data_IF_991087882483
#
_entry.id   IF_991087882483
#
_cell.length_a   1.000
_cell.length_b   1.000
_cell.length_c   1.000
_cell.angle_alpha   90.00
_cell.angle_beta   90.00
_cell.angle_gamma   90.00
#
_symmetry.space_group_name_H-M   'P 1'
#
loop_
_entity.id
_entity.type
_entity.pdbx_description
1 polymer ?
#
# COMPACT_ATOMS: atom_id res chain seq x y z
N UNK A 1 22.34 30.37 5.24
CA UNK A 1 21.20 31.30 4.78
C UNK A 1 19.78 31.82 5.66
N UNK A 2 19.26 32.07 6.16
CA UNK A 2 18.03 32.17 7.25
C UNK A 2 16.77 32.24 5.89
N UNK A 3 16.10 31.65 5.40
CA UNK A 3 15.14 31.65 5.00
C UNK A 3 14.34 32.97 5.42
N UNK A 4 14.37 33.79 4.71
CA UNK A 4 13.30 35.39 5.31
C UNK A 4 11.76 35.27 5.47
N UNK A 5 11.44 35.43 7.05
CA UNK A 5 9.91 35.21 7.54
C UNK A 5 8.70 35.58 6.42
N UNK A 6 9.39 36.04 5.66
CA UNK A 6 8.22 37.00 4.51
C UNK A 6 8.47 35.69 3.22
N UNK A 7 9.48 35.00 2.42
CA UNK A 7 9.20 33.77 1.85
C UNK A 7 8.56 32.94 2.62
N UNK A 8 8.52 32.54 3.75
CA UNK A 8 7.72 31.58 4.52
C UNK A 8 6.02 31.63 4.58
N UNK A 9 5.51 32.68 4.54
CA UNK A 9 4.93 33.59 4.45
C UNK A 9 4.27 33.59 3.15
N UNK A 10 4.78 33.92 2.07
CA UNK A 10 4.60 34.25 0.77
C UNK A 10 4.37 32.51 0.09
N UNK A 11 4.80 31.56 0.58
CA UNK A 11 5.04 30.04 0.54
C UNK A 11 3.55 29.54 0.94
N UNK A 12 3.36 30.09 2.42
CA UNK A 12 1.98 29.79 2.90
C UNK A 12 0.63 30.53 2.47
N UNK A 13 0.84 31.79 2.06
CA UNK A 13 -0.36 32.14 1.06
C UNK A 13 -0.10 31.24 -0.09
N UNK A 14 0.72 31.01 -0.86
CA UNK A 14 0.47 30.32 -2.26
C UNK A 14 -0.13 28.60 -2.19
N UNK A 15 -0.05 28.40 -0.80
CA UNK A 15 -0.24 26.78 -0.28
C UNK A 15 -1.69 27.27 -0.01
N UNK A 16 -1.82 28.19 0.97
CA UNK A 16 -3.58 28.29 1.38
C UNK A 16 -4.38 28.37 0.39
N UNK A 17 -4.02 29.72 -0.59
CA UNK A 17 -4.51 30.04 -1.71
C UNK A 17 -4.41 28.85 -2.82
N UNK A 18 -3.90 27.94 -2.95
CA UNK A 18 -4.31 26.73 -3.70
C UNK A 18 -5.18 25.49 -2.53
N UNK A 19 -5.31 25.70 -2.01
CA UNK A 19 -5.90 24.85 -0.99
C UNK A 19 -7.51 25.34 -0.85
N UNK A 20 -7.34 26.67 -1.11
CA UNK A 20 -8.87 27.78 -0.92
C UNK A 20 -9.30 27.51 -2.36
N UNK A 21 -9.07 26.90 -3.32
CA UNK A 21 -9.69 26.85 -4.66
C UNK A 21 -10.42 25.54 -5.10
N UNK A 22 -9.87 24.93 -3.79
CA UNK A 22 -10.22 23.82 -3.86
C UNK A 22 -12.09 23.60 -2.90
N UNK A 23 -12.68 24.96 -2.30
CA UNK A 23 -13.66 24.25 -1.37
C UNK A 23 -15.07 24.42 -2.11
N UNK A 24 -14.95 24.76 -3.80
CA UNK A 24 -16.11 24.66 -4.40
C UNK A 24 -16.07 23.12 -5.40
N UNK A 25 -16.70 21.92 -4.43
CA UNK A 25 -16.59 20.61 -4.75
C UNK A 25 -17.70 20.18 -6.01
N UNK A 26 -18.65 21.52 -6.30
CA UNK A 26 -19.67 21.00 -7.75
C UNK A 26 -18.79 21.73 -8.84
N UNK A 27 -18.49 20.57 -9.51
CA UNK A 27 -17.82 20.72 -10.93
C UNK A 27 -16.69 20.20 -11.09
N UNK A 28 -16.36 19.33 -9.87
CA UNK A 28 -14.94 18.25 -10.42
C UNK A 28 -14.80 17.37 -10.86
N UNK A 29 -14.24 17.30 -11.78
CA UNK A 29 -13.96 16.34 -13.06
C UNK A 29 -13.93 14.78 -12.49
N UNK A 30 -15.10 13.84 -12.47
CA UNK A 30 -14.72 12.39 -12.14
C UNK A 30 -15.32 11.93 -10.43
N UNK A 31 -16.01 13.57 -9.94
CA UNK A 31 -16.75 13.58 -9.28
C UNK A 31 -18.50 13.24 -8.80
N UNK A 32 -18.94 12.31 -8.01
CA UNK A 32 -20.33 12.70 -8.72
C UNK A 32 -21.08 12.81 -7.51
N UNK A 33 -22.23 13.02 -7.04
CA UNK A 33 -23.44 13.34 -5.80
C UNK A 33 -23.34 11.64 -5.47
N UNK A 34 -23.71 10.87 -6.68
CA UNK A 34 -24.33 9.56 -6.64
C UNK A 34 -23.07 8.60 -7.01
N UNK A 35 -23.35 7.05 -6.36
CA UNK A 35 -22.37 5.96 -7.01
C UNK A 35 -23.14 5.47 -8.31
N UNK A 36 -24.44 5.35 -8.27
CA UNK A 36 -24.45 5.09 -9.75
C UNK A 36 -24.49 6.10 -11.26
N UNK A 37 -24.18 7.17 -10.76
CA UNK A 37 -23.85 8.43 -11.86
C UNK A 37 -22.33 8.54 -12.15
N UNK A 38 -21.46 8.19 -11.13
CA UNK A 38 -20.24 7.84 -11.17
C UNK A 38 -19.66 6.13 -11.60
N UNK A 39 -20.39 5.71 -11.58
CA UNK A 39 -20.31 3.86 -12.51
C UNK A 39 -20.52 4.79 -14.04
N UNK A 40 -22.26 5.23 -14.47
CA UNK A 40 -22.59 5.56 -16.05
C UNK A 40 -20.83 6.56 -16.40
N UNK A 41 -20.92 7.08 -15.79
CA UNK A 41 -19.66 7.81 -16.27
C UNK A 41 -18.50 7.22 -16.92
N UNK A 42 -18.07 6.52 -15.56
CA UNK A 42 -16.58 6.06 -16.14
C UNK A 42 -17.09 4.53 -17.13
N UNK A 43 -18.24 4.10 -17.34
CA UNK A 43 -18.97 3.41 -18.46
C UNK A 43 -19.21 4.43 -19.94
N UNK A 44 -19.10 5.34 -19.87
CA UNK A 44 -18.75 6.20 -21.13
C UNK A 44 -17.41 6.72 -21.24
N UNK A 45 -16.65 6.98 -20.45
CA UNK A 45 -15.18 6.77 -20.83
C UNK A 45 -14.52 5.56 -20.95
N UNK A 46 -15.22 4.36 -20.43
CA UNK A 46 -14.54 3.00 -21.00
C UNK A 46 -14.84 2.40 -22.58
N UNK A 47 -15.80 3.33 -22.87
CA UNK A 47 -15.99 3.06 -24.51
C UNK A 47 -14.52 3.48 -24.92
N UNK A 48 -14.30 5.22 -24.61
CA UNK A 48 -13.38 5.27 -25.68
C UNK A 48 -11.89 4.93 -24.98
N UNK A 49 -11.76 4.84 -23.96
CA UNK A 49 -10.31 3.55 -23.47
C UNK A 49 -10.49 2.51 -24.17
N UNK A 50 -11.25 1.60 -24.71
CA UNK A 50 -11.49 0.61 -24.88
C UNK A 50 -10.79 0.59 -26.40
N UNK A 51 -11.07 1.77 -27.22
CA UNK A 51 -10.37 2.23 -28.07
C UNK A 51 -8.92 2.63 -28.49
N UNK A 52 -8.08 2.98 -27.18
CA UNK A 52 -7.20 3.63 -27.41
C UNK A 52 -6.18 2.64 -27.22
N UNK A 53 -5.15 2.77 -28.38
CA UNK A 53 -4.20 2.26 -28.55
C UNK A 53 -3.05 2.32 -27.03
N UNK A 54 -2.26 0.87 -26.96
CA UNK A 54 -1.37 1.48 -25.94
C UNK A 54 -0.51 2.18 -25.48
N UNK A 55 -0.24 2.81 -27.26
CA UNK A 55 0.85 4.23 -26.52
C UNK A 55 -0.19 5.41 -26.09
N UNK A 56 -1.62 5.37 -26.87
CA UNK A 56 -2.11 6.86 -26.17
C UNK A 56 -2.66 6.33 -24.59
N UNK A 57 -2.49 4.78 -24.46
CA UNK A 57 -2.91 4.73 -23.00
C UNK A 57 -1.27 4.90 -22.03
N UNK A 58 -0.54 4.67 -22.85
CA UNK A 58 0.86 5.15 -21.98
C UNK A 58 1.30 6.60 -22.04
N UNK A 59 1.01 7.09 -22.93
CA UNK A 59 0.72 8.95 -22.71
C UNK A 59 0.07 9.30 -21.59
N UNK A 60 -1.17 8.60 -21.67
CA UNK A 60 -1.74 9.22 -20.19
C UNK A 60 -0.82 8.73 -18.72
N UNK A 61 -1.15 7.87 -18.63
CA UNK A 61 0.03 6.97 -17.74
C UNK A 61 1.42 8.02 -17.75
N UNK A 62 2.49 8.15 -18.42
CA UNK A 62 3.47 9.56 -18.46
C UNK A 62 3.09 10.38 -17.90
N UNK A 63 1.88 11.41 -18.45
CA UNK A 63 1.43 12.52 -17.43
C UNK A 63 0.93 12.13 -16.35
N UNK A 64 0.58 11.03 -16.03
CA UNK A 64 -0.11 11.04 -14.24
C UNK A 64 0.83 10.94 -13.59
N UNK A 65 2.58 10.54 -13.94
CA UNK A 65 3.64 10.33 -13.40
C UNK A 65 4.06 11.44 -13.10
N UNK A 66 4.15 12.51 -14.14
CA UNK A 66 4.75 14.10 -13.87
C UNK A 66 3.72 14.37 -13.18
N UNK A 67 2.62 14.70 -12.97
CA UNK A 67 1.52 15.18 -12.30
C UNK A 67 1.51 14.56 -10.80
N UNK A 68 1.73 13.46 -10.36
CA UNK A 68 2.23 12.70 -9.23
C UNK A 68 3.23 13.40 -8.37
N UNK A 69 4.33 13.54 -9.12
CA UNK A 69 6.01 13.65 -8.56
C UNK A 69 5.83 15.62 -8.35
N UNK A 70 5.23 16.36 -9.37
CA UNK A 70 4.87 18.37 -9.16
C UNK A 70 3.82 18.13 -8.24
N UNK A 71 2.93 17.27 -7.50
CA UNK A 71 1.81 17.18 -6.15
C UNK A 71 2.30 16.48 -5.41
N UNK A 72 3.75 15.75 -5.36
CA UNK A 72 3.71 14.78 -4.00
C UNK A 72 4.04 15.71 -2.96
N UNK A 73 4.22 16.74 -2.47
CA UNK A 73 4.23 17.82 -1.62
C UNK A 73 2.62 17.95 -1.38
N UNK A 74 1.70 18.21 -2.05
CA UNK A 74 0.53 18.71 -1.55
C UNK A 74 -0.37 17.37 -1.32
N UNK A 75 -0.46 16.26 -1.94
CA UNK A 75 -0.65 15.25 -1.44
C UNK A 75 -0.65 14.38 -0.48
N UNK A 76 1.18 14.61 0.26
CA UNK A 76 1.11 13.81 1.08
C UNK A 76 0.79 15.43 2.28
N UNK A 77 0.71 15.82 2.71
CA UNK A 77 0.26 17.49 3.54
C UNK A 77 -1.13 16.92 3.63
N UNK A 78 -1.98 16.86 2.01
CA UNK A 78 -3.11 16.62 2.50
C UNK A 78 -3.88 15.57 3.62
N UNK A 79 -2.93 14.26 2.75
CA UNK A 79 -3.25 12.97 3.24
C UNK A 79 -2.71 13.10 5.06
N UNK A 80 -2.25 13.73 5.21
CA UNK A 80 -1.47 13.57 7.00
C UNK A 80 -2.60 14.43 7.59
N UNK A 81 -2.85 15.92 7.10
CA UNK A 81 -3.82 16.55 7.50
C UNK A 81 -5.35 16.17 7.87
N UNK A 82 -5.72 15.66 7.11
CA UNK A 82 -6.62 14.89 6.48
C UNK A 82 -7.17 13.42 7.74
N UNK A 83 -6.11 12.75 7.89
CA UNK A 83 -6.29 11.45 8.23
C UNK A 83 -5.42 11.21 10.07
N UNK A 84 -4.82 12.31 10.14
CA UNK A 84 -4.06 12.47 10.93
C UNK A 84 -3.18 11.40 11.17
N UNK A 85 -2.80 10.59 9.98
CA UNK A 85 -1.62 9.60 10.07
C UNK A 85 -0.25 9.89 9.17
N UNK A 86 0.50 9.13 9.78
CA UNK A 86 1.91 8.92 8.63
C UNK A 86 2.72 10.17 8.74
N UNK A 87 3.72 10.16 8.03
CA UNK A 87 4.96 11.36 7.92
C UNK A 87 5.30 11.99 6.39
N UNK A 88 4.95 13.54 6.60
CA UNK A 88 4.56 14.31 5.67
C UNK A 88 6.00 13.82 3.97
N UNK A 89 7.06 13.76 5.08
CA UNK A 89 8.14 13.31 3.98
C UNK A 89 8.27 12.41 3.82
N UNK A 90 8.03 11.39 4.38
CA UNK A 90 7.79 9.71 4.11
C UNK A 90 6.69 9.23 2.78
N UNK A 91 5.59 10.15 3.17
CA UNK A 91 4.77 10.09 2.04
C UNK A 91 4.69 11.02 0.88
N UNK A 92 5.70 11.86 0.78
CA UNK A 92 6.23 12.51 -0.63
C UNK A 92 7.25 11.29 -1.12
N UNK A 93 7.85 10.88 -0.31
CA UNK A 93 8.72 9.48 -0.99
C UNK A 93 7.74 8.63 -1.71
N UNK A 94 7.08 7.96 -1.26
CA UNK A 94 6.12 7.02 -1.83
C UNK A 94 5.47 7.28 -3.01
N UNK A 95 4.89 9.36 -2.77
CA UNK A 95 4.49 9.79 -4.24
C UNK A 95 4.96 9.10 -5.56
N UNK A 96 7.15 10.02 -5.31
CA UNK A 96 7.91 9.70 -6.13
C UNK A 96 7.78 8.17 -6.51
N UNK A 97 7.84 7.42 -5.49
CA UNK A 97 8.06 6.05 -5.87
C UNK A 97 6.69 5.13 -6.52
N UNK A 98 5.84 5.88 -6.79
CA UNK A 98 4.69 5.46 -7.51
C UNK A 98 4.83 6.08 -8.72
N UNK A 99 4.89 6.95 -8.97
CA UNK A 99 5.53 8.02 -10.16
C UNK A 99 6.48 7.20 -10.87
N UNK A 100 7.08 6.88 -10.28
CA UNK A 100 8.28 5.98 -10.87
C UNK A 100 8.32 4.40 -11.14
N UNK A 101 7.56 4.01 -10.40
CA UNK A 101 7.93 1.97 -10.18
C UNK A 101 6.61 1.64 -10.06
N UNK A 102 5.63 2.29 -10.53
CA UNK A 102 4.08 1.77 -10.96
C UNK A 102 4.26 1.32 -11.88
N UNK A 103 3.94 -0.19 -12.69
CA UNK A 103 4.15 -0.84 -13.63
C UNK A 103 2.72 -0.26 -14.47
N UNK A 104 3.25 0.15 -16.21
CA UNK A 104 2.36 0.77 -17.02
C UNK A 104 1.91 -0.40 -18.00
N UNK A 105 1.84 0.00 -19.10
CA UNK A 105 1.58 -0.73 -20.66
C UNK A 105 2.75 -1.62 -20.85
N UNK A 106 4.03 -1.56 -19.90
CA UNK A 106 4.87 -2.53 -20.08
C UNK A 106 4.67 -4.03 -19.88
N UNK A 107 3.91 -4.25 -18.96
CA UNK A 107 3.62 -5.20 -18.14
C UNK A 107 2.27 -5.77 -18.95
N UNK A 108 1.35 -5.48 -19.91
CA UNK A 108 0.88 -6.15 -20.79
C UNK A 108 1.47 -6.57 -21.94
N UNK A 109 1.71 -8.25 -21.75
CA UNK A 109 1.98 -8.96 -22.35
C UNK A 109 1.64 -9.82 -23.25
N UNK A 110 2.29 -10.21 -24.79
CA UNK A 110 1.25 -11.14 -25.57
C UNK A 110 1.94 -12.62 -25.45
N UNK A 111 1.11 -13.32 -25.33
CA UNK A 111 2.03 -14.98 -25.35
C UNK A 111 1.41 -15.55 -26.91
N UNK A 112 2.44 -16.13 -27.61
CA UNK A 112 2.52 -16.57 -28.37
C UNK A 112 2.59 -17.86 -28.97
N UNK A 113 2.04 -19.11 -29.34
CA UNK A 113 2.29 -20.42 -29.83
C UNK A 113 2.76 -20.34 -31.51
N UNK A 114 3.45 -20.85 -32.21
CA UNK A 114 3.36 -21.34 -33.55
C UNK A 114 4.06 -22.14 -33.97
N UNK A 115 3.58 -22.76 -34.81
CA UNK A 115 3.43 -24.36 -35.41
C UNK A 115 3.13 -24.92 -36.75
N UNK A 116 3.29 -25.76 -37.08
CA UNK A 116 2.75 -26.59 -37.93
C UNK A 116 1.32 -26.29 -38.28
N UNK A 117 0.46 -26.07 -37.36
CA UNK A 117 -1.07 -26.39 -36.73
C UNK A 117 -1.65 -25.00 -36.91
N UNK A 118 -0.63 -23.75 -37.22
CA UNK A 118 -0.94 -22.10 -37.13
C UNK A 118 -0.32 -21.93 -35.92
N UNK A 119 -1.23 -20.86 -35.62
CA UNK A 119 -0.78 -19.53 -34.78
C UNK A 119 -2.04 -19.64 -33.46
N UNK A 120 -1.75 -19.61 -32.09
CA UNK A 120 -2.43 -19.28 -31.10
C UNK A 120 -1.97 -18.24 -30.45
N UNK A 121 -2.42 -17.18 -30.15
CA UNK A 121 -2.24 -15.82 -29.00
C UNK A 121 -3.35 -15.68 -28.16
N UNK A 122 -2.64 -15.47 -26.88
CA UNK A 122 -2.71 -15.12 -25.42
C UNK A 122 -2.76 -13.61 -25.38
N UNK A 123 -3.78 -12.45 -25.18
CA UNK A 123 -3.76 -11.21 -24.76
C UNK A 123 -4.43 -11.13 -24.10
N UNK A 124 -3.81 -10.37 -22.64
CA UNK A 124 -4.77 -9.54 -21.70
C UNK A 124 -5.87 -8.11 -22.35
N UNK A 125 -6.62 -8.56 -22.14
CA UNK A 125 -8.29 -7.67 -22.06
C UNK A 125 -8.33 -7.36 -21.05
N UNK A 126 -9.35 -6.13 -21.13
CA UNK A 126 -10.01 -4.89 -20.47
C UNK A 126 -11.05 -6.38 -19.49
N UNK A 127 -11.49 -5.48 -18.24
CA UNK A 127 -12.94 -5.91 -17.67
C UNK A 127 -13.61 -5.13 -18.07
N UNK A 128 -13.17 -3.70 -18.08
CA UNK A 128 -14.34 -2.62 -17.80
C UNK A 128 -14.41 -1.56 -17.07
N UNK A 129 -15.48 -1.51 -16.79
CA UNK A 129 -15.44 -0.42 -15.27
C UNK A 129 -15.07 -1.75 -14.36
N UNK A 130 -14.39 -0.91 -13.57
CA UNK A 130 -13.54 -1.53 -11.97
C UNK A 130 -14.25 -1.08 -10.80
N UNK A 131 -14.27 -1.32 -9.71
CA UNK A 131 -14.75 -1.16 -8.62
C UNK A 131 -13.97 -1.20 -7.58
N UNK A 132 -13.68 -0.16 -6.86
CA UNK A 132 -12.35 -0.27 -6.14
C UNK A 132 -12.55 0.45 -4.65
N UNK A 133 -11.80 -0.04 -3.63
CA UNK A 133 -12.23 0.40 -2.47
C UNK A 133 -10.88 0.90 -1.54
N UNK A 134 -10.70 1.76 -1.54
CA UNK A 134 -9.14 2.30 -0.97
C UNK A 134 -9.11 2.51 0.63
N UNK A 135 -7.77 2.08 1.21
CA UNK A 135 -7.66 2.89 2.63
C UNK A 135 -7.41 4.27 2.86
N UNK A 136 -7.38 4.92 4.34
CA UNK A 136 -7.15 5.61 4.87
C UNK A 136 -5.43 5.78 5.17
N UNK A 137 -4.81 4.77 4.99
CA UNK A 137 -3.32 4.59 5.24
C UNK A 137 -2.82 5.50 4.16
N UNK A 138 -2.96 4.85 2.99
CA UNK A 138 -2.52 5.07 1.44
C UNK A 138 -2.96 5.51 0.69
N UNK A 139 -4.53 6.58 0.57
CA UNK A 139 -5.27 6.90 0.10
C UNK A 139 -4.70 7.18 -1.27
N UNK A 140 -4.09 7.48 -1.77
CA UNK A 140 -3.75 8.76 -3.03
C UNK A 140 -2.75 7.51 -3.07
N UNK A 141 -1.64 7.22 -2.71
CA UNK A 141 -1.14 6.26 -3.41
C UNK A 141 -1.62 5.14 -4.36
N UNK A 142 -2.48 4.40 -3.46
CA UNK A 142 -3.79 3.54 -4.11
C UNK A 142 -4.35 3.90 -5.28
N UNK A 143 -4.89 4.83 -4.72
CA UNK A 143 -5.98 5.64 -6.04
C UNK A 143 -4.86 5.25 -7.50
N UNK A 144 -3.83 6.08 -7.27
CA UNK A 144 -2.93 6.53 -8.14
C UNK A 144 -2.38 5.33 -8.52
N UNK A 145 -1.65 4.21 -8.19
CA UNK A 145 -1.80 3.35 -8.65
C UNK A 145 -2.29 1.74 -9.42
N UNK A 146 -3.57 2.09 -8.90
CA UNK A 146 -4.51 0.76 -8.82
C UNK A 146 -5.26 1.82 -10.55
N UNK A 147 -5.41 3.26 -10.40
CA UNK A 147 -5.64 4.06 -11.86
C UNK A 147 -4.49 3.48 -12.85
N UNK A 148 -3.52 3.83 -12.55
CA UNK A 148 -1.76 3.40 -13.61
C UNK A 148 -2.27 1.93 -14.29
N UNK A 149 -2.15 1.25 -13.21
CA UNK A 149 -2.58 -0.26 -13.79
C UNK A 149 -3.74 -0.58 -14.33
N UNK A 150 -4.65 0.02 -14.09
CA UNK A 150 -6.24 -0.51 -15.05
C UNK A 150 -6.33 -0.01 -15.93
N UNK A 151 -5.74 1.31 -15.93
CA UNK A 151 -6.15 2.11 -17.28
C UNK A 151 -4.63 1.36 -18.59
N UNK A 152 -3.74 1.12 -18.21
CA UNK A 152 -2.74 -0.05 -18.93
C UNK A 152 -3.29 -1.31 -19.31
N UNK A 153 -4.30 -1.62 -18.42
CA UNK A 153 -5.11 -2.86 -18.49
C UNK A 153 -6.25 -2.40 -19.78
N UNK A 154 -6.76 -1.19 -20.12
CA UNK A 154 -8.00 -0.80 -20.85
C UNK A 154 -9.03 -0.58 -19.81
N UNK A 155 -8.59 -0.74 -18.47
CA UNK A 155 -9.92 -0.15 -18.17
C UNK A 155 -10.31 1.21 -17.30
N UNK A 156 -11.80 1.41 -17.11
CA UNK A 156 -11.60 2.53 -15.93
C UNK A 156 -11.97 2.03 -14.57
N UNK A 157 -11.72 3.17 -13.98
CA UNK A 157 -12.35 2.44 -12.56
C UNK A 157 -13.19 3.39 -11.80
N UNK A 158 -14.11 3.40 -10.56
CA UNK A 158 -14.85 3.89 -9.78
C UNK A 158 -14.24 3.86 -8.58
N UNK A 159 -14.01 5.08 -7.66
CA UNK A 159 -13.24 4.27 -5.73
C UNK A 159 -14.61 4.88 -5.30
N UNK A 160 -14.48 3.94 -4.08
CA UNK A 160 -15.37 4.26 -3.00
C UNK A 160 -14.65 4.48 -2.03
N UNK A 161 -13.68 5.65 -1.50
CA UNK A 161 -12.78 5.80 -0.70
C UNK A 161 -13.05 5.66 0.76
N UNK A 162 -12.27 5.30 2.27
CA UNK A 162 -12.24 5.09 3.28
C UNK A 162 -12.75 6.86 3.67
N UNK A 163 -13.84 7.04 4.30
CA UNK A 163 -14.27 8.27 4.97
C UNK A 163 -13.82 9.21 5.69
N UNK A 164 -12.28 8.56 6.32
CA UNK A 164 -10.98 9.34 6.80
C UNK A 164 -10.87 10.36 5.69
N UNK A 165 -10.57 9.97 4.50
CA UNK A 165 -9.62 10.60 3.85
C UNK A 165 -10.13 11.08 1.98
N UNK A 166 -11.43 11.27 2.13
CA UNK A 166 -12.32 11.89 1.14
C UNK A 166 -11.44 12.78 0.46
N UNK A 167 -11.23 13.55 1.08
CA UNK A 167 -10.66 15.54 0.31
C UNK A 167 -9.43 14.68 -0.60
N UNK A 168 -8.48 14.23 0.17
CA UNK A 168 -7.30 13.71 -0.70
C UNK A 168 -7.74 12.84 -1.88
N UNK A 169 -8.84 11.98 -2.24
CA UNK A 169 -8.67 10.95 -2.79
C UNK A 169 -9.99 11.76 -3.77
N UNK A 170 -10.66 12.44 -3.50
CA UNK A 170 -11.10 13.84 -4.49
C UNK A 170 -9.85 14.38 -5.77
N UNK A 171 -9.08 14.95 -4.67
CA UNK A 171 -7.81 15.50 -4.96
C UNK A 171 -7.10 14.77 -6.23
N UNK A 172 -6.55 13.30 -5.37
CA UNK A 172 -6.49 12.68 -6.30
C UNK A 172 -6.91 12.22 -8.02
N UNK A 173 -8.07 12.06 -7.56
CA UNK A 173 -9.06 11.52 -8.78
C UNK A 173 -9.25 12.67 -9.67
N UNK A 174 -9.26 14.21 -9.52
CA UNK A 174 -9.43 15.02 -10.15
C UNK A 174 -7.68 15.27 -11.35
N UNK A 175 -6.70 15.10 -10.55
CA UNK A 175 -5.39 14.96 -11.01
C UNK A 175 -5.39 13.99 -12.46
N UNK A 176 -5.68 13.01 -11.86
CA UNK A 176 -5.90 11.87 -12.71
C UNK A 176 -6.78 12.13 -13.99
N UNK A 177 -7.76 12.67 -13.94
CA UNK A 177 -8.82 13.19 -14.76
C UNK A 177 -8.05 14.21 -15.75
N UNK A 178 -7.85 14.64 -15.04
CA UNK A 178 -6.91 16.34 -15.71
C UNK A 178 -5.60 15.36 -16.34
N UNK A 179 -4.86 14.83 -15.92
CA UNK A 179 -3.65 13.97 -16.60
C UNK A 179 -4.57 13.60 -18.17
N UNK A 180 -5.36 12.87 -18.08
CA UNK A 180 -6.13 11.97 -18.95
C UNK A 180 -6.38 13.49 -19.97
N UNK A 181 -7.28 14.16 -19.67
CA UNK A 181 -7.69 15.27 -20.89
C UNK A 181 -6.43 16.13 -21.62
N UNK A 182 -5.45 16.25 -20.77
CA UNK A 182 -4.05 17.02 -21.35
C UNK A 182 -3.14 15.81 -22.24
N UNK A 183 -3.92 14.51 -22.25
CA UNK A 183 -3.21 13.68 -23.14
C UNK A 183 -4.13 13.61 -24.26
N UNK A 184 -5.30 14.12 -24.37
CA UNK A 184 -6.42 13.91 -25.42
C UNK A 184 -7.14 12.46 -25.30
N UNK A 185 -6.98 12.27 -23.66
CA UNK A 185 -8.08 10.94 -23.23
C UNK A 185 -9.23 11.51 -23.10
N UNK A 186 -10.33 10.73 -22.38
CA UNK A 186 -11.57 11.05 -21.57
C UNK A 186 -11.32 11.30 -20.33
N UNK A 187 -12.54 12.50 -19.63
CA UNK A 187 -12.67 12.72 -18.63
C UNK A 187 -12.99 12.13 -17.52
N UNK A 188 -13.08 10.88 -17.64
CA UNK A 188 -13.78 10.09 -16.26
C UNK A 188 -12.91 8.47 -16.19
N UNK A 189 -11.57 8.60 -16.37
CA UNK A 189 -10.53 7.34 -16.09
C UNK A 189 -11.12 6.84 -14.88
N UNK A 190 -11.10 7.78 -13.68
CA UNK A 190 -11.36 7.88 -12.55
C UNK A 190 -12.30 8.68 -11.76
N UNK A 191 -13.45 7.58 -11.20
CA UNK A 191 -14.50 8.06 -10.70
C UNK A 191 -15.05 8.08 -9.48
N UNK A 192 -15.51 9.15 -8.48
CA UNK A 192 -15.83 9.24 -7.41
C UNK A 192 -16.73 9.49 -6.44
N UNK A 193 -17.32 9.31 -5.68
CA UNK A 193 -18.64 10.23 -4.51
C UNK A 193 -17.91 11.17 -3.85
N UNK A 194 -19.01 12.20 -3.59
CA UNK A 194 -18.46 13.38 -2.70
C UNK A 194 -18.44 12.61 -1.04
N UNK A 195 -19.32 11.84 -0.85
CA UNK A 195 -19.77 11.31 0.19
C UNK A 195 -19.55 9.58 0.60
N UNK A 196 -18.41 9.24 0.34
CA UNK A 196 -18.18 7.86 -0.06
C UNK A 196 -18.54 7.19 1.63
N UNK A 197 -19.53 6.14 1.63
CA UNK A 197 -20.00 5.68 2.54
C UNK A 197 -19.77 4.04 2.29
N UNK A 198 -20.74 2.90 3.67
CA UNK A 198 -20.76 1.54 3.23
C UNK A 198 -22.20 1.04 2.35
N UNK A 199 -23.37 2.28 2.61
CA UNK A 199 -24.21 1.94 1.19
C UNK A 199 -23.37 2.42 0.08
N UNK A 200 -22.93 3.31 -0.54
CA UNK A 200 -22.39 3.38 -1.33
C UNK A 200 -21.00 2.86 -2.01
N UNK A 201 -20.65 1.77 -1.30
CA UNK A 201 -19.91 0.69 -1.33
C UNK A 201 -20.57 -1.00 -1.95
N UNK A 202 -21.92 -0.47 -1.13
CA UNK A 202 -22.94 -1.83 -1.57
C UNK A 202 -23.73 -1.23 -2.94
N UNK A 203 -23.96 -0.53 -3.16
CA UNK A 203 -24.09 -0.21 -4.25
C UNK A 203 -22.96 -0.39 -5.78
N UNK A 204 -22.08 -0.10 -5.50
CA UNK A 204 -21.00 -0.43 -6.28
C UNK A 204 -20.37 -1.89 -6.57
N UNK A 205 -20.92 -2.79 -4.78
CA UNK A 205 -20.28 -4.10 -5.09
C UNK A 205 -21.50 -4.78 -6.08
N UNK A 206 -23.22 -4.65 -5.73
CA UNK A 206 -23.88 -4.87 -6.42
C UNK A 206 -24.13 -4.71 -7.96
N UNK A 207 -23.42 -3.45 -8.51
CA UNK A 207 -23.83 -2.76 -9.53
C UNK A 207 -23.57 -3.66 -10.71
N UNK A 208 -24.28 -3.80 -12.37
CA UNK A 208 -24.20 -4.65 -13.21
C UNK A 208 -22.86 -4.51 -14.27
N UNK A 209 -22.51 -2.64 -13.99
CA UNK A 209 -21.56 -2.58 -14.72
C UNK A 209 -20.30 -2.39 -14.05
N UNK A 210 -20.07 -2.88 -13.30
CA UNK A 210 -19.21 -3.34 -12.74
C UNK A 210 -18.25 -4.61 -12.57
N UNK A 211 -17.48 -5.00 -13.33
CA UNK A 211 -17.03 -6.36 -13.82
C UNK A 211 -15.72 -7.20 -12.77
N UNK A 212 -15.59 -6.03 -12.08
CA UNK A 212 -14.24 -6.58 -11.12
C UNK A 212 -14.15 -5.73 -9.96
N UNK A 213 -13.98 -6.20 -8.81
CA UNK A 213 -14.33 -5.49 -7.61
C UNK A 213 -12.69 -5.21 -7.28
N UNK A 214 -11.88 -4.39 -6.83
CA UNK A 214 -10.67 -4.36 -5.94
C UNK A 214 -10.86 -3.85 -4.39
N UNK A 215 -10.46 -4.56 -3.42
CA UNK A 215 -10.24 -3.74 -2.11
C UNK A 215 -9.29 -4.00 -1.50
N UNK A 216 -8.68 -2.43 -1.51
CA UNK A 216 -7.39 -2.38 -0.38
C UNK A 216 -7.84 -1.60 0.69
N UNK A 217 -7.72 -2.59 2.42
CA UNK A 217 -8.14 -2.51 3.29
C UNK A 217 -8.25 -3.21 4.28
N UNK A 218 -9.01 -3.43 5.63
CA UNK A 218 -9.30 -4.15 6.61
C UNK A 218 -10.14 -5.52 6.23
N UNK A 219 -9.77 -6.21 7.48
CA UNK A 219 -10.43 -7.67 6.62
C UNK A 219 -12.08 -7.78 5.98
N UNK A 220 -12.56 -6.89 7.21
CA UNK A 220 -14.04 -6.52 6.70
C UNK A 220 -14.89 -6.64 5.49
N UNK A 221 -13.70 -5.54 4.50
CA UNK A 221 -14.06 -5.01 3.02
C UNK A 221 -13.51 -5.97 2.17
N UNK A 222 -12.56 -6.58 2.86
CA UNK A 222 -12.04 -7.73 1.66
C UNK A 222 -12.98 -8.85 1.21
N UNK A 223 -13.44 -9.33 3.23
CA UNK A 223 -14.39 -10.54 2.66
C UNK A 223 -15.85 -9.85 2.28
N UNK A 224 -16.18 -8.88 2.26
CA UNK A 224 -17.35 -8.37 1.87
C UNK A 224 -17.18 -8.16 0.05
N UNK A 225 -15.96 -7.46 -0.50
CA UNK A 225 -15.96 -8.09 -2.01
C UNK A 225 -15.45 -9.15 -2.13
N UNK A 226 -14.62 -10.14 -1.93
CA UNK A 226 -14.60 -11.66 -2.04
C UNK A 226 -16.19 -12.32 -2.02
N UNK A 227 -16.89 -12.30 -1.24
CA UNK A 227 -18.20 -12.46 -0.94
C UNK A 227 -19.43 -12.24 -1.94
N UNK A 228 -18.88 -11.09 -2.59
CA UNK A 228 -20.04 -10.19 -3.48
C UNK A 228 -20.64 -11.40 -4.88
N UNK A 229 -20.19 -12.12 -5.19
CA UNK A 229 -20.30 -13.32 -6.33
C UNK A 229 -19.49 -12.18 -7.95
N UNK A 230 -18.97 -11.22 -7.26
CA UNK A 230 -18.27 -11.10 -8.34
C UNK A 230 -16.66 -11.55 -8.38
N UNK A 231 -15.99 -11.23 -9.71
CA UNK A 231 -14.47 -11.49 -9.34
C UNK A 231 -13.54 -10.56 -8.40
N UNK A 232 -13.18 -10.60 -7.09
CA UNK A 232 -12.81 -9.78 -6.62
C UNK A 232 -11.09 -10.02 -6.16
N UNK A 233 -10.13 -9.23 -6.01
CA UNK A 233 -8.82 -8.97 -6.15
C UNK A 233 -8.98 -8.24 -4.35
N UNK A 234 -8.50 -9.14 -2.77
CA UNK A 234 -8.47 -8.96 -1.99
C UNK A 234 -7.09 -8.90 -1.35
N UNK A 235 -6.70 -7.15 -1.12
CA UNK A 235 -5.63 -6.88 -0.52
C UNK A 235 -5.81 -6.50 1.03
N UNK A 236 -5.40 -7.44 2.24
CA UNK A 236 -6.27 -7.41 3.55
C UNK A 236 -5.01 -6.87 4.28
N UNK A 237 -5.47 -6.97 5.80
CA UNK A 237 -3.91 -6.70 6.77
C UNK A 237 -3.21 -7.62 6.44
N UNK A 238 -1.60 -7.27 7.29
CA UNK A 238 -0.90 -8.25 7.34
C UNK A 238 -0.05 -7.74 8.88
N UNK A 239 0.14 -9.01 9.33
CA UNK A 239 0.92 -9.00 10.29
C UNK A 239 2.77 -9.62 10.22
N UNK A 240 3.67 -8.21 9.90
CA UNK A 240 5.10 -8.90 9.26
C UNK A 240 5.65 -9.30 10.08
N UNK A 241 6.26 -10.37 10.27
CA UNK A 241 7.39 -10.86 11.49
C UNK A 241 8.62 -10.66 10.72
N UNK A 242 9.51 -10.11 11.18
CA UNK A 242 10.89 -10.12 10.71
C UNK A 242 11.87 -11.00 11.98
N UNK A 243 12.47 -11.63 11.09
CA UNK A 243 13.04 -12.87 12.08
C UNK A 243 14.61 -12.69 11.78
N UNK A 244 15.22 -12.83 12.84
CA UNK A 244 16.71 -12.71 12.71
C UNK A 244 17.59 -14.07 13.60
N UNK A 245 18.44 -14.38 12.57
CA UNK A 245 19.09 -15.75 13.18
C UNK A 245 20.53 -15.20 13.50
N UNK A 246 21.09 -15.87 13.97
CA UNK A 246 22.45 -16.31 14.45
C UNK A 246 23.39 -16.07 13.04
N UNK A 247 23.33 -16.24 12.24
CA UNK A 247 24.20 -15.44 11.40
C UNK A 247 24.04 -14.36 10.36
N UNK A 248 22.96 -13.81 10.93
CA UNK A 248 22.98 -11.93 10.38
C UNK A 248 23.90 -11.17 10.79
N UNK A 249 24.22 -9.92 10.07
CA UNK A 249 24.45 -9.10 10.39
C UNK A 249 23.55 -8.07 11.14
N UNK A 250 24.13 -8.24 12.78
CA UNK A 250 23.11 -7.79 13.42
C UNK A 250 23.08 -6.06 14.04
N UNK A 251 23.74 -5.75 13.50
CA UNK A 251 23.69 -4.05 13.41
C UNK A 251 23.29 -3.74 12.68
N UNK A 252 23.37 -4.05 10.93
CA UNK A 252 22.20 -3.72 9.80
C UNK A 252 20.87 -4.37 10.27
N UNK A 253 20.48 -5.38 11.18
CA UNK A 253 19.43 -5.87 11.10
C UNK A 253 19.04 -4.83 11.93
N UNK A 254 18.96 -4.16 12.95
CA UNK A 254 19.00 -3.19 14.03
C UNK A 254 18.72 -1.96 12.72
N UNK A 255 19.19 -1.63 12.08
CA UNK A 255 19.56 -0.74 11.22
C UNK A 255 18.00 -0.50 10.48
N UNK A 256 18.16 -1.81 9.32
CA UNK A 256 16.96 -2.63 8.54
C UNK A 256 15.37 -2.41 9.32
N UNK A 257 15.36 -3.20 10.29
CA UNK A 257 14.12 -3.21 11.13
C UNK A 257 13.43 -2.51 11.69
N UNK A 258 14.38 -1.17 11.86
CA UNK A 258 13.95 -0.16 12.74
C UNK A 258 13.91 1.27 11.79
N UNK A 259 13.84 1.05 10.28
CA UNK A 259 13.96 1.95 8.94
C UNK A 259 12.39 1.31 8.60
N UNK A 260 12.17 0.30 8.30
CA UNK A 260 11.19 -0.66 7.77
C UNK A 260 9.42 -0.22 8.69
N UNK A 261 10.22 -0.77 10.01
CA UNK A 261 8.73 -0.14 10.99
C UNK A 261 8.48 1.34 11.18
N UNK A 262 9.30 2.20 11.20
CA UNK A 262 9.26 3.78 11.08
C UNK A 262 9.08 4.37 9.94
N UNK A 263 9.03 3.84 8.93
CA UNK A 263 8.76 4.40 7.70
C UNK A 263 7.32 4.97 7.28
N UNK A 264 6.74 5.79 6.90
CA UNK A 264 5.56 6.73 7.54
C UNK A 264 4.69 6.64 8.55
N UNK A 265 5.62 6.01 9.71
CA UNK A 265 4.74 5.85 11.19
C UNK A 265 4.29 4.47 10.95
N UNK A 266 4.66 3.01 10.36
CA UNK A 266 4.63 1.90 10.11
C UNK A 266 2.97 1.97 9.06
N UNK A 267 2.69 2.76 8.61
CA UNK A 267 1.46 2.71 8.12
C UNK A 267 1.41 1.78 6.86
N UNK A 268 2.41 1.47 5.83
CA UNK A 268 2.43 0.35 5.27
C UNK A 268 2.65 -0.76 6.09
N UNK A 269 1.60 -1.77 5.31
CA UNK A 269 0.88 -3.39 5.80
C UNK A 269 1.89 -4.48 5.38
N UNK A 270 3.40 -4.00 4.50
CA UNK A 270 4.30 -4.70 4.44
C UNK A 270 5.39 -4.50 5.67
N UNK A 271 5.27 -2.99 6.73
CA UNK A 271 6.01 -2.87 7.37
C UNK A 271 6.37 -3.90 8.72
N UNK A 272 7.82 -4.13 8.87
CA UNK A 272 7.93 -4.63 10.77
C UNK A 272 7.27 -4.52 11.50
N UNK A 273 6.34 -5.65 12.09
CA UNK A 273 5.32 -5.29 12.97
C UNK A 273 6.23 -6.11 14.78
N UNK A 274 6.66 -7.20 14.63
CA UNK A 274 7.15 -7.50 15.67
C UNK A 274 8.58 -8.10 15.21
N UNK A 275 9.29 -8.74 16.38
CA UNK A 275 10.88 -9.13 15.84
C UNK A 275 10.57 -10.65 16.36
N UNK A 276 10.96 -11.44 15.79
CA UNK A 276 11.28 -12.85 16.35
C UNK A 276 12.66 -13.35 16.32
N UNK A 277 13.62 -12.86 17.42
CA UNK A 277 15.00 -13.27 17.22
C UNK A 277 15.34 -14.26 18.19
N UNK A 278 16.92 -15.36 17.52
CA UNK A 278 17.22 -16.05 18.02
C UNK A 278 18.07 -15.75 19.02
N UNK A 279 17.78 -15.96 20.34
CA UNK A 279 18.46 -16.17 21.85
C UNK A 279 19.58 -15.53 21.77
N UNK A 280 20.63 -16.00 21.10
CA UNK A 280 21.67 -15.79 21.41
C UNK A 280 22.49 -14.43 20.38
N UNK A 281 21.57 -13.55 19.85
CA UNK A 281 21.43 -12.72 19.30
C UNK A 281 20.02 -11.37 19.80
N UNK A 282 19.42 -11.62 20.46
CA UNK A 282 18.55 -10.95 20.38
C UNK A 282 18.54 -9.98 21.41
N UNK A 283 19.31 -9.86 22.86
CA UNK A 283 20.30 -8.78 23.41
C UNK A 283 21.42 -7.93 22.64
N UNK A 284 22.06 -8.38 21.72
CA UNK A 284 22.54 -7.64 20.71
C UNK A 284 22.16 -6.52 19.82
N UNK A 285 20.83 -6.98 19.78
CA UNK A 285 20.02 -6.51 18.57
C UNK A 285 19.49 -5.59 19.72
N UNK A 286 18.63 -5.64 20.31
CA UNK A 286 18.47 -4.37 21.25
C UNK A 286 18.97 -3.65 21.47
N UNK A 287 20.52 -4.14 22.05
CA UNK A 287 21.22 -2.56 22.02
C UNK A 287 21.50 -1.87 20.92
N UNK A 288 21.62 -2.67 19.79
CA UNK A 288 21.79 -1.99 18.52
C UNK A 288 20.42 -0.66 18.21
N UNK A 289 19.60 -1.27 18.41
CA UNK A 289 18.07 -0.73 18.22
C UNK A 289 18.17 0.66 19.01
N UNK A 290 18.27 0.27 20.13
CA UNK A 290 18.70 1.31 21.01
C UNK A 290 19.93 2.57 21.29
N UNK A 291 20.80 1.99 21.07
CA UNK A 291 21.85 2.89 21.37
C UNK A 291 22.26 3.58 19.63
N UNK A 292 21.47 3.18 18.64
CA UNK A 292 22.04 3.81 17.36
C UNK A 292 20.90 4.18 16.04
N UNK A 293 19.91 3.40 16.98
CA UNK A 293 18.78 3.60 16.05
C UNK A 293 17.31 4.39 16.74
N UNK A 294 17.44 5.05 17.70
CA UNK A 294 16.47 5.85 18.08
C UNK A 294 15.66 5.58 18.80
N UNK A 295 15.44 4.20 19.22
CA UNK A 295 14.87 3.25 20.18
C UNK A 295 14.42 3.94 21.23
N UNK A 296 13.19 4.00 21.77
CA UNK A 296 12.80 3.88 23.33
C UNK A 296 12.47 2.10 24.12
N UNK A 297 13.55 2.23 25.00
CA UNK A 297 12.86 0.55 25.56
C UNK A 297 12.16 1.08 27.13
N UNK A 298 10.60 0.53 26.76
CA UNK A 298 9.47 0.52 27.96
C UNK A 298 9.90 -0.61 28.69
N UNK A 299 9.68 0.48 30.08
CA UNK A 299 9.18 -0.49 31.26
C UNK A 299 7.79 -1.12 31.59
N UNK A 300 7.95 -2.29 32.01
CA UNK A 300 7.12 -3.30 31.92
C UNK A 300 5.64 -2.63 32.41
N UNK A 301 5.95 -1.69 33.16
CA UNK A 301 4.87 -0.87 33.85
C UNK A 301 3.79 0.16 32.65
N UNK A 302 4.87 0.94 32.08
CA UNK A 302 5.18 1.48 30.50
C UNK A 302 3.97 0.69 29.14
N UNK A 303 4.71 -0.44 29.55
CA UNK A 303 3.91 -1.41 28.73
C UNK A 303 2.39 -1.88 28.72
N UNK A 304 2.03 -1.97 30.06
CA UNK A 304 0.76 -2.11 30.46
C UNK A 304 0.13 -0.70 30.50
N UNK A 305 0.60 0.40 30.62
CA UNK A 305 -0.52 1.88 30.42
C UNK A 305 0.02 1.84 28.81
N UNK A 306 0.48 1.88 27.70
CA UNK A 306 0.41 1.75 26.23
C UNK A 306 -0.49 0.74 25.98
N UNK A 307 -0.58 -0.45 26.22
CA UNK A 307 -1.26 -1.84 25.86
C UNK A 307 -2.44 -1.11 26.07
N UNK A 308 -3.40 -0.46 27.19
CA UNK A 308 -4.58 -0.24 28.02
C UNK A 308 -5.23 1.49 26.69
N UNK A 309 -4.08 2.33 25.83
CA UNK A 309 -3.83 3.05 25.74
C UNK A 309 -3.99 2.18 23.97
N UNK A 310 -3.27 1.88 23.26
CA UNK A 310 -3.33 0.87 21.88
C UNK A 310 -4.94 0.47 21.41
N UNK A 311 -5.12 -0.51 22.42
CA UNK A 311 -6.02 -1.10 22.13
C UNK A 311 -7.08 -0.92 23.53
N UNK A 312 -8.52 -1.21 23.15
CA UNK A 312 -9.15 -0.72 23.70
C UNK A 312 -10.79 -1.79 23.37
N UNK A 313 -11.70 -2.06 24.67
CA UNK A 313 -12.65 -2.97 24.26
C UNK A 313 -13.08 -3.58 22.58
N UNK A 314 -13.29 -1.96 21.86
CA UNK A 314 -13.77 -2.40 20.63
C UNK A 314 -12.68 -2.68 19.61
N UNK A 315 -11.50 -3.06 19.78
CA UNK A 315 -9.96 -3.26 19.27
C UNK A 315 -9.34 -2.21 18.95
N UNK A 316 -8.26 -2.03 18.04
CA UNK A 316 -7.06 -0.99 17.72
C UNK A 316 -7.44 0.32 18.21
N UNK A 317 -7.26 1.07 18.61
CA UNK A 317 -7.33 2.77 18.99
C UNK A 317 -6.79 3.32 17.77
N UNK A 318 -8.10 3.92 16.90
CA UNK A 318 -7.78 4.38 15.69
C UNK A 318 -6.80 5.81 15.74
N UNK A 319 -6.58 6.24 17.18
CA UNK A 319 -5.93 7.34 17.22
C UNK A 319 -4.69 7.53 17.49
N UNK A 320 -4.31 6.18 17.79
CA UNK A 320 -2.80 5.95 18.06
C UNK A 320 -1.86 5.37 16.44
N UNK A 321 -3.24 4.62 15.82
CA UNK A 321 -2.77 4.53 14.18
C UNK A 321 -1.75 5.74 13.52
N UNK A 322 -0.98 5.38 13.00
CA UNK A 322 0.35 6.40 12.09
C UNK A 322 0.61 7.18 13.09
N UNK A 323 0.50 7.11 14.20
CA UNK A 323 1.48 8.21 14.78
C UNK A 323 2.79 8.25 15.47
N UNK A 324 3.94 8.75 15.47
CA UNK A 324 5.08 8.64 16.42
C UNK A 324 5.31 7.99 17.64
N UNK A 325 6.57 7.36 17.58
CA UNK A 325 6.51 6.77 18.93
C UNK A 325 6.60 8.24 20.36
N UNK A 326 6.95 9.31 19.89
CA UNK A 326 7.01 10.26 20.52
C UNK A 326 5.27 10.49 20.80
N UNK A 327 4.48 10.76 20.28
CA UNK A 327 3.15 11.20 20.42
C UNK A 327 2.42 9.65 21.49
N UNK A 328 2.44 8.96 21.08
CA UNK A 328 2.12 7.54 21.43
C UNK A 328 2.52 7.20 22.87
N UNK A 329 4.40 7.47 23.45
CA UNK A 329 4.68 7.97 24.64
C UNK A 329 4.05 8.93 25.29
N UNK A 330 3.82 9.74 25.13
CA UNK A 330 3.19 11.23 25.68
C UNK A 330 1.85 11.11 25.85
N UNK A 331 0.96 10.36 25.53
CA UNK A 331 -0.42 9.53 25.09
C UNK A 331 -0.45 8.80 27.17
N UNK A 332 0.85 8.15 27.44
CA UNK A 332 1.31 7.47 28.42
C UNK A 332 2.02 7.98 29.87
N UNK A 333 2.14 9.61 29.49
CA UNK A 333 2.61 10.59 30.21
C UNK A 333 4.45 10.58 30.12
N UNK A 334 4.81 9.44 29.30
CA UNK A 334 6.39 9.72 28.81
C UNK A 334 6.97 10.42 27.74
N UNK A 335 7.82 11.72 28.10
CA UNK A 335 8.48 12.29 27.80
C UNK A 335 9.93 11.90 26.92
N UNK A 336 9.94 12.03 25.68
CA UNK A 336 11.19 10.98 25.08
C UNK A 336 11.80 12.52 23.63
N UNK A 337 13.00 12.76 23.65
CA UNK A 337 13.32 13.97 22.26
C UNK A 337 12.89 13.61 21.31
N UNK A 338 12.96 14.38 20.47
CA UNK A 338 12.51 14.17 18.78
C UNK A 338 13.30 13.16 18.35
N UNK A 339 14.65 12.30 18.73
CA UNK A 339 15.18 11.97 17.99
C UNK A 339 14.70 9.83 18.20
N UNK A 340 13.73 10.27 19.20
CA UNK A 340 13.01 8.80 19.19
C UNK A 340 12.28 8.66 18.14
N UNK A 341 12.58 7.44 17.72
CA UNK A 341 11.34 7.00 16.63
C UNK A 341 10.90 5.99 16.62
N UNK A 342 11.28 4.43 17.25
CA UNK A 342 10.53 3.58 17.91
C UNK A 342 10.21 3.12 18.91
N UNK A 343 8.65 2.39 19.55
CA UNK A 343 9.21 1.88 20.92
C UNK A 343 9.34 0.15 20.78
N UNK A 344 10.08 -0.04 21.62
CA UNK A 344 10.94 -1.72 21.48
C UNK A 344 10.53 -1.94 22.72
N UNK A 345 10.07 -3.10 22.86
CA UNK A 345 10.21 -4.72 24.29
C UNK A 345 10.23 -5.74 24.23
N UNK A 346 10.85 -6.32 25.16
CA UNK A 346 10.66 -7.76 25.05
C UNK A 346 9.74 -8.70 25.62
N UNK A 347 9.11 -9.62 24.77
CA UNK A 347 7.90 -10.18 25.25
C UNK A 347 7.55 -11.21 24.63
N UNK A 348 6.04 -12.14 24.71
CA UNK A 348 5.82 -13.33 24.64
C UNK A 348 5.22 -13.01 23.24
N UNK A 349 5.04 -13.94 22.55
CA UNK A 349 4.27 -13.90 21.24
C UNK A 349 2.58 -13.69 20.99
N UNK A 350 1.87 -13.96 22.42
CA UNK A 350 0.72 -13.95 22.67
C UNK A 350 0.60 -12.22 23.56
N UNK A 351 1.35 -12.03 23.37
CA UNK A 351 1.36 -10.53 24.19
C UNK A 351 0.93 -9.26 22.95
N UNK A 352 -0.46 -8.75 23.63
CA UNK A 352 -1.37 -7.91 22.14
C UNK A 352 -0.82 -7.18 21.42
N UNK A 353 0.25 -6.02 22.31
CA UNK A 353 1.28 -5.60 21.33
C UNK A 353 2.10 -6.07 20.47
N UNK A 354 2.82 -7.55 20.54
CA UNK A 354 3.35 -8.14 19.17
C UNK A 354 2.16 -8.74 18.57
N UNK A 355 1.11 -9.34 18.43
CA UNK A 355 0.39 -10.63 18.50
C UNK A 355 -0.60 -9.77 17.32
N UNK A 356 -0.78 -7.72 17.43
CA UNK A 356 -2.25 -7.51 16.58
C UNK A 356 -1.24 -6.68 15.84
N UNK A 357 -1.64 -6.37 14.69
CA UNK A 357 -1.49 -5.78 13.70
C UNK A 357 -1.80 -3.79 13.94
N UNK A 358 -0.24 -3.06 14.92
CA UNK A 358 -1.17 -2.17 15.36
C UNK A 358 -0.99 -1.25 13.92
N UNK A 359 0.04 -1.14 13.28
CA UNK A 359 0.26 0.26 12.48
C UNK A 359 0.91 1.39 12.83
N UNK A 360 1.68 0.90 13.93
CA UNK A 360 2.37 2.02 14.71
C UNK A 360 3.50 1.95 14.86
N UNK A 361 4.44 2.78 15.21
CA UNK A 361 6.47 2.13 15.57
C UNK A 361 6.36 1.72 16.74
N UNK A 362 5.94 0.75 17.10
CA UNK A 362 6.13 -0.54 18.40
C UNK A 362 6.51 -1.72 17.63
N UNK A 363 7.79 -2.34 18.21
CA UNK A 363 8.07 -3.26 18.30
C UNK A 363 8.37 -4.26 19.22
N UNK A 364 7.88 -5.54 19.47
CA UNK A 364 8.22 -6.64 20.44
C UNK A 364 8.95 -7.54 20.12
N UNK A 365 9.69 -8.00 20.96
CA UNK A 365 11.23 -9.20 20.27
C UNK A 365 10.61 -10.08 20.93
N UNK A 366 10.48 -10.75 20.86
CA UNK A 366 10.41 -12.42 21.16
C UNK A 366 11.32 -13.03 20.65
N UNK A 367 12.17 -13.93 21.76
CA UNK A 367 12.96 -14.39 21.93
C UNK A 367 12.68 -15.96 21.61
N UNK A 368 13.70 -16.40 20.60
CA UNK A 368 13.29 -17.95 20.16
C UNK A 368 14.74 -18.86 20.32
N UNK A 369 14.40 -19.99 21.10
CA UNK A 369 15.98 -20.77 21.33
C UNK A 369 16.91 -20.98 20.84
N UNK A 370 16.14 -21.34 19.24
CA UNK A 370 16.97 -21.86 18.49
C UNK A 370 16.26 -21.17 16.97
N UNK A 371 16.75 -21.44 15.72
CA UNK A 371 16.40 -20.74 14.05
C UNK A 371 14.81 -21.82 13.94
N UNK A 372 14.42 -23.45 14.21
CA UNK A 372 13.05 -23.71 14.39
C UNK A 372 12.08 -23.11 15.03
N UNK A 373 12.55 -22.84 16.24
CA UNK A 373 11.44 -22.36 17.05
C UNK A 373 11.55 -20.62 16.65
N UNK A 374 11.87 -20.18 16.07
CA UNK A 374 12.53 -18.94 15.24
C UNK A 374 10.97 -19.17 14.40
N UNK A 375 11.86 -19.76 13.35
CA UNK A 375 10.26 -19.88 12.25
C UNK A 375 9.06 -20.74 12.75
N UNK A 376 8.50 -21.03 13.98
CA UNK A 376 7.13 -21.78 14.55
C UNK A 376 6.90 -20.26 15.11
N UNK A 377 7.51 -19.44 15.79
CA UNK A 377 6.96 -18.33 16.21
C UNK A 377 6.14 -17.05 15.06
N UNK A 378 7.50 -16.96 14.36
CA UNK A 378 6.86 -16.34 13.25
C UNK A 378 5.60 -16.80 12.04
N UNK A 379 5.91 -17.82 11.81
CA UNK A 379 4.53 -18.41 11.08
C UNK A 379 3.14 -18.24 12.21
N UNK A 380 3.60 -18.59 13.60
CA UNK A 380 2.52 -18.25 14.22
C UNK A 380 1.70 -16.62 13.86
N UNK A 381 2.46 -15.37 13.87
CA UNK A 381 2.57 -14.20 14.32
C UNK A 381 2.12 -13.69 13.36
N UNK A 382 2.19 -14.12 11.62
CA UNK A 382 1.79 -13.93 10.74
C UNK A 382 0.55 -13.93 10.32
N UNK A 383 0.05 -15.24 11.24
CA UNK A 383 -1.67 -15.64 11.38
C UNK A 383 -2.38 -16.23 10.38
N UNK A 384 -1.70 -16.73 8.63
CA UNK A 384 -1.69 -17.06 7.97
C UNK A 384 -2.56 -15.61 7.04
N UNK A 385 -2.28 -14.87 6.50
CA UNK A 385 -2.48 -13.79 6.18
C UNK A 385 -1.74 -13.77 4.82
N UNK A 386 -0.61 -14.66 4.76
CA UNK A 386 0.01 -14.85 3.64
C UNK A 386 0.75 -13.38 2.93
N UNK A 387 1.05 -12.18 3.53
CA UNK A 387 1.01 -11.29 3.55
C UNK A 387 2.93 -10.82 2.90
N UNK A 388 3.23 -10.33 3.99
CA UNK A 388 4.63 -10.59 3.88
C UNK A 388 5.45 -10.90 4.94
N UNK A 389 6.76 -10.81 4.74
CA UNK A 389 7.47 -11.50 6.09
C UNK A 389 9.13 -10.64 5.64
N UNK A 390 9.86 -10.78 6.52
CA UNK A 390 11.10 -10.60 6.77
C UNK A 390 12.19 -11.47 7.52
N UNK A 391 13.68 -11.58 7.22
CA UNK A 391 14.58 -12.13 7.55
C UNK A 391 15.86 -11.67 7.09
N UNK A 392 16.29 -11.63 8.37
CA UNK A 392 17.51 -11.18 8.45
C UNK A 392 18.72 -12.25 8.28
N UNK A 393 19.17 -12.93 7.73
CA UNK A 393 20.47 -14.59 7.84
C UNK A 393 21.14 -14.09 6.47
N UNK A 394 22.44 -14.49 7.06
CA UNK A 394 23.52 -15.13 5.93
C UNK A 394 23.79 -16.73 5.59
N UNK A 395 22.57 -17.86 5.93
CA UNK A 395 22.36 -18.77 6.19
C UNK A 395 21.60 -19.24 4.82
N UNK A 396 21.48 -19.41 3.48
CA UNK A 396 21.06 -19.69 2.74
C UNK A 396 19.79 -20.52 3.04
N UNK A 397 20.28 -22.02 3.56
CA UNK A 397 19.35 -22.92 3.78
C UNK A 397 18.11 -22.30 5.48
N UNK A 398 19.12 -21.61 6.19
CA UNK A 398 17.61 -20.95 6.90
C UNK A 398 16.82 -20.04 6.09
N UNK A 399 17.09 -19.35 4.64
CA UNK A 399 16.52 -18.63 4.08
C UNK A 399 15.40 -19.34 3.63
N UNK A 400 16.12 -20.42 2.74
CA UNK A 400 15.00 -21.50 2.14
C UNK A 400 14.10 -21.87 2.97
N UNK A 401 14.53 -22.48 3.75
CA UNK A 401 13.50 -23.16 5.08
C UNK A 401 12.36 -22.52 5.85
N UNK A 402 12.76 -20.90 5.83
CA UNK A 402 12.07 -20.06 6.37
C UNK A 402 10.72 -19.21 4.99
N UNK A 403 11.59 -19.05 4.29
CA UNK A 403 10.80 -18.82 2.94
C UNK A 403 9.64 -19.75 2.79
N UNK A 404 9.87 -21.12 2.76
CA UNK A 404 8.54 -22.28 2.37
C UNK A 404 7.59 -22.04 3.86
N UNK A 405 8.24 -22.29 4.82
CA UNK A 405 7.03 -21.78 5.52
C UNK A 405 6.28 -20.84 5.98
N UNK A 406 6.86 -19.85 5.95
CA UNK A 406 6.18 -18.27 5.86
C UNK A 406 4.98 -18.27 4.71
N UNK A 407 5.42 -18.83 3.63
CA UNK A 407 4.65 -18.74 2.49
C UNK A 407 3.56 -17.41 2.65
N UNK A 408 4.64 -16.29 2.27
CA UNK A 408 3.59 -14.93 2.26
C UNK A 408 4.21 -14.52 0.37
N UNK A 409 3.64 -13.45 0.20
CA UNK A 409 3.26 -12.82 -1.61
C UNK A 409 4.66 -11.96 -1.27
N UNK A 410 5.22 -11.43 0.02
CA UNK A 410 6.49 -10.74 0.19
C UNK A 410 7.03 -11.62 1.47
N UNK A 411 8.27 -11.96 0.53
CA UNK A 411 9.85 -12.34 1.34
C UNK A 411 11.05 -11.67 1.56
N UNK A 412 11.25 -10.53 2.37
CA UNK A 412 12.68 -9.33 2.48
C UNK A 412 13.27 -9.85 3.15
N UNK A 413 14.57 -9.79 2.22
CA UNK A 413 16.15 -10.29 3.27
C UNK A 413 17.11 -9.72 3.35
N UNK A 414 17.38 -8.98 4.37
CA UNK A 414 18.75 -8.39 4.86
C UNK A 414 18.56 -7.02 4.47
N UNK A 415 17.60 -6.39 4.65
CA UNK A 415 16.86 -5.16 4.00
C UNK A 415 16.09 -4.28 4.89
N UNK A 416 15.45 -3.00 4.45
CA UNK A 416 14.05 -2.75 5.08
C UNK A 416 12.92 -2.85 4.44
N UNK A 417 11.67 -2.94 5.07
CA UNK A 417 10.00 -3.96 4.25
C UNK A 417 9.91 -2.97 3.29
N UNK A 418 10.12 -1.57 3.10
CA UNK A 418 10.02 -1.01 2.28
C UNK A 418 11.24 -1.55 0.54
N UNK A 419 11.62 -1.81 0.50
CA UNK A 419 12.92 -2.53 -0.46
C UNK A 419 11.84 -3.16 -1.68
N UNK A 420 10.82 -4.24 -0.44
CA UNK A 420 9.64 -5.27 -1.65
C UNK A 420 8.74 -3.83 -2.33
N UNK A 421 8.40 -2.47 -2.19
CA UNK A 421 8.16 -1.56 -2.76
C UNK A 421 9.19 -1.23 -4.00
N UNK A 422 10.41 -1.89 -4.02
CA UNK A 422 11.78 -0.98 -4.95
C UNK A 422 12.00 -0.09 -4.51
N UNK A 423 11.67 0.69 -3.21
CA UNK A 423 12.53 1.69 -2.74
C UNK A 423 13.72 1.55 -2.13
N UNK A 424 14.73 1.31 -2.67
CA UNK A 424 16.69 1.04 -2.26
C UNK A 424 16.39 -0.88 -2.59
N UNK A 425 15.56 -1.52 -3.70
CA UNK A 425 15.35 -2.93 -3.88
C UNK A 425 14.86 -2.90 -5.37
N UNK A 426 15.20 -3.75 -6.03
CA UNK A 426 14.73 -4.06 -7.57
C UNK A 426 12.88 -4.66 -7.39
N UNK A 427 12.27 -4.17 -8.49
CA UNK A 427 11.05 -4.45 -9.07
C UNK A 427 10.32 -3.14 -8.35
N UNK A 428 9.17 -3.62 -8.52
CA UNK A 428 8.22 -2.48 -8.90
C UNK A 428 7.14 -2.26 -7.89
N UNK A 429 6.66 -1.12 -7.68
CA UNK A 429 5.71 -0.08 -6.56
C UNK A 429 4.16 -0.74 -6.67
N UNK A 430 3.31 -0.88 -5.77
CA UNK A 430 1.95 -1.22 -5.67
C UNK A 430 1.54 -0.99 -4.00
N UNK A 431 0.18 -0.75 -4.23
CA UNK A 431 -0.05 -0.41 -2.69
C UNK A 431 -1.87 -1.06 -2.53
N UNK A 432 -1.45 -2.17 -3.51
CA UNK A 432 -2.71 -2.81 -3.90
C UNK A 432 -1.88 -4.42 -3.56
N UNK A 433 -1.51 -5.19 -2.08
CA UNK A 433 -1.05 -6.14 -1.97
C UNK A 433 -1.99 -7.89 -1.82
N UNK A 434 -2.46 -8.09 -2.98
CA UNK A 434 -3.32 -9.09 -2.86
C UNK A 434 -3.22 -10.53 -2.60
N UNK A 435 -2.44 -10.77 -1.60
CA UNK A 435 -2.14 -12.41 -0.51
C UNK A 435 -3.02 -12.88 -0.53
N UNK A 436 -4.04 -13.01 -0.54
CA UNK A 436 -5.13 -13.76 -0.38
C UNK A 436 -6.11 -14.36 -1.56
N UNK A 437 -6.17 -13.84 -2.43
CA UNK A 437 -6.39 -14.11 -3.89
C UNK A 437 -5.36 -14.58 -4.73
N UNK A 438 -4.02 -14.23 -4.66
CA UNK A 438 -2.94 -14.73 -5.49
C UNK A 438 -2.42 -13.90 -6.00
N UNK A 439 -2.66 -12.64 -6.42
CA UNK A 439 -1.96 -11.68 -7.31
C UNK A 439 -0.90 -11.15 -6.78
N UNK A 440 -0.77 -11.33 -5.92
CA UNK A 440 0.67 -10.77 -4.97
C UNK A 440 0.76 -8.95 -4.99
N UNK A 441 1.96 -8.39 -5.33
CA UNK A 441 2.12 -7.13 -5.84
C UNK A 441 1.35 -6.97 -6.72
N UNK A 442 -0.05 -6.32 -6.92
CA UNK A 442 -0.78 -6.03 -8.15
C UNK A 442 0.06 -4.83 -9.22
N UNK A 443 -0.09 -5.76 -10.58
CA UNK A 443 0.22 -4.81 -11.49
C UNK A 443 -0.79 -4.74 -12.74
N UNK A 444 -0.56 -4.02 -14.09
CA UNK A 444 -1.08 -4.10 -14.80
C UNK A 444 -1.73 -5.25 -15.22
N UNK A 445 -1.33 -6.46 -15.34
CA UNK A 445 -2.05 -7.88 -15.55
C UNK A 445 -3.06 -8.24 -15.01
N UNK A 446 -2.43 -7.83 -13.58
CA UNK A 446 -3.69 -8.11 -12.35
C UNK A 446 -5.31 -7.36 -12.48
N UNK A 447 -5.20 -6.57 -13.41
CA UNK A 447 -6.31 -6.37 -13.79
C UNK A 447 -6.81 -6.24 -14.97
N UNK A 448 -6.05 -7.54 -15.79
CA UNK A 448 -7.02 -8.27 -16.99
C UNK A 448 -7.58 -9.43 -16.83
N UNK A 449 -8.05 -9.99 -18.00
CA UNK A 449 -8.16 -11.10 -18.34
C UNK A 449 -7.85 -12.09 -19.99
N UNK A 450 -7.04 -12.69 -19.57
CA UNK A 450 -6.42 -13.78 -20.96
C UNK A 450 -7.47 -14.11 -21.97
N UNK A 451 -7.36 -13.23 -23.08
CA UNK A 451 -8.60 -13.98 -23.84
C UNK A 451 -7.54 -14.72 -25.21
N UNK A 452 -7.63 -15.55 -25.35
CA UNK A 452 -7.05 -16.48 -26.55
C UNK A 452 -7.81 -16.55 -28.11
N UNK A 453 -7.36 -16.33 -29.10
CA UNK A 453 -7.15 -16.17 -29.99
C UNK A 453 -6.91 -17.82 -30.95
N UNK A 454 -7.00 -18.45 -31.60
CA UNK A 454 -6.75 -19.92 -32.12
C UNK A 454 -6.90 -19.47 -33.68
N UNK A 455 -5.72 -19.65 -34.59
CA UNK A 455 -5.60 -19.62 -36.18
C UNK A 455 -5.58 -20.96 -36.67
N UNK A 456 -6.51 -21.85 -37.35
CA UNK A 456 -5.60 -23.47 -37.48
C UNK A 456 -5.33 -23.37 -38.90
N UNK A 457 -4.49 -24.39 -39.28
CA UNK A 457 -4.23 -24.20 -40.47
C UNK A 457 -3.69 -23.05 -41.18
N UNK A 458 -3.19 -22.08 -40.76
CA UNK A 458 -2.65 -20.59 -41.25
C UNK A 458 -1.55 -20.11 -40.56
N UNK A 459 -1.14 -19.10 -40.73
CA UNK A 459 0.17 -18.68 -40.44
C UNK A 459 1.16 -18.99 -39.96
N UNK A 460 1.54 -20.34 -39.90
CA UNK A 460 2.68 -20.76 -40.06
C UNK A 460 3.97 -20.26 -41.10
N UNK A 461 4.79 -19.57 -41.13
CA UNK A 461 6.09 -18.91 -42.14
C UNK A 461 7.21 -19.64 -41.97
N UNK A 462 7.54 -20.67 -41.36
CA UNK A 462 8.25 -21.66 -41.39
C UNK A 462 8.45 -22.93 -42.06
#
# INVERSE_FOLDING_TARGET
MAVSEQLVQDVVKEVVAKLQINADVSGSKGVFADMNAAIEAAKQAQKKVQKMSMDQREKIITIIRRKTKENAEILARMGVQETGMGNVGHKILKHHLVAERTPGTEDITTTAWSGDRGLTLVEMGPFGVIGAITPCTNPTETIICNTMGMLAGGNTVVFNPHPAAIKTSIFAVNMLNEASLEAGGPDAIACTVENPTLETSNIMMKHKDISLLVATGGPGVVTAVLSSGKRGIGAGAGNPPALVDETADIRKAAEDIVNGCTFDNNLPCIAEKEIVAVESVADELMHYMISEQGCYRISKEEQDKLTGVVLTSKGLNRKCVGRSAKVLLSMIGVEVPDNIRCIVFEGEKEHPLISEELMMPILGIVKAKDFEDAVEKAVWLEHGNRHSAHIHSKNVDNITKYAKAIDTAILVKNAPSYAALGFGGEGYCTFTIASRTGEGLTSASAFTKRRRCVMSDSLCIR
#
